data_IF_373966978799
#
_entry.id   IF_373966978799
#
_cell.length_a   1.000
_cell.length_b   1.000
_cell.length_c   1.000
_cell.angle_alpha   90.00
_cell.angle_beta   90.00
_cell.angle_gamma   90.00
#
_symmetry.space_group_name_H-M   'P 1'
#
loop_
_entity.id
_entity.type
_entity.pdbx_description
1 polymer ?
#
# COMPACT_ATOMS: atom_id res chain seq x y z
N UNK A 1 -41.27 46.13 -44.75
CA UNK A 1 -42.04 45.56 -43.32
C UNK A 1 -41.18 45.22 -42.66
N UNK A 2 -41.15 45.95 -41.23
CA UNK A 2 -40.79 46.13 -39.94
C UNK A 2 -39.84 45.34 -39.23
N UNK A 3 -38.48 46.00 -39.14
CA UNK A 3 -37.36 45.54 -37.92
C UNK A 3 -37.67 45.91 -37.00
N UNK A 4 -38.29 45.58 -35.49
CA UNK A 4 -38.33 46.05 -34.56
C UNK A 4 -37.17 46.37 -33.57
N UNK A 5 -36.61 47.04 -33.14
CA UNK A 5 -35.54 47.98 -32.95
C UNK A 5 -35.32 48.07 -31.02
N UNK A 6 -35.85 47.10 -30.58
CA UNK A 6 -36.03 46.71 -28.80
C UNK A 6 -35.17 46.08 -28.70
N UNK A 7 -33.60 46.86 -28.82
CA UNK A 7 -32.36 46.67 -27.38
C UNK A 7 -31.37 47.50 -27.45
N UNK A 8 -31.54 48.55 -28.63
CA UNK A 8 -30.26 50.22 -28.17
C UNK A 8 -30.72 51.21 -27.13
N UNK A 9 -32.07 50.83 -25.60
CA UNK A 9 -32.51 51.65 -24.79
C UNK A 9 -31.69 51.41 -23.53
N UNK A 10 -30.86 50.13 -23.00
CA UNK A 10 -30.50 49.50 -22.24
C UNK A 10 -29.18 50.51 -22.08
N UNK A 11 -28.21 50.23 -23.49
CA UNK A 11 -26.91 50.56 -22.74
C UNK A 11 -26.84 52.03 -23.22
N UNK A 12 -27.63 52.85 -22.77
CA UNK A 12 -27.49 54.58 -22.80
C UNK A 12 -27.42 55.23 -21.50
N UNK A 13 -28.34 54.23 -20.44
CA UNK A 13 -28.21 54.43 -19.35
C UNK A 13 -27.14 53.67 -18.19
N UNK A 14 -26.75 53.11 -18.68
CA UNK A 14 -25.34 52.96 -18.32
C UNK A 14 -24.12 53.61 -18.42
N UNK A 15 -24.06 54.15 -19.54
CA UNK A 15 -23.07 55.28 -19.97
C UNK A 15 -23.02 56.54 -19.46
N UNK A 16 -24.49 56.78 -18.58
CA UNK A 16 -25.63 58.24 -18.49
C UNK A 16 -24.95 58.64 -16.40
N UNK A 17 -24.66 57.13 -16.08
CA UNK A 17 -24.05 57.35 -14.59
C UNK A 17 -22.81 58.04 -14.54
N UNK A 18 -21.90 57.69 -15.35
CA UNK A 18 -20.28 57.98 -15.28
C UNK A 18 -19.92 59.10 -15.49
N UNK A 19 -20.88 59.99 -16.12
CA UNK A 19 -20.66 61.27 -16.74
C UNK A 19 -21.90 62.86 -15.98
N UNK A 20 -21.84 62.57 -15.16
CA UNK A 20 -22.52 63.92 -14.64
C UNK A 20 -21.70 63.69 -12.96
N UNK A 21 -21.08 64.15 -12.59
CA UNK A 21 -20.37 64.54 -11.50
C UNK A 21 -19.42 65.29 -11.64
N UNK A 22 -19.93 67.14 -11.12
CA UNK A 22 -19.08 67.82 -11.62
C UNK A 22 -18.34 68.01 -9.92
N UNK A 23 -17.33 69.12 -10.34
CA UNK A 23 -16.06 68.79 -9.79
C UNK A 23 -16.05 69.25 -8.40
N UNK A 24 -15.20 68.79 -7.01
CA UNK A 24 -14.97 68.83 -5.72
C UNK A 24 -15.90 68.01 -5.00
N UNK A 25 -16.66 67.34 -5.36
CA UNK A 25 -17.83 66.50 -4.74
C UNK A 25 -17.33 64.94 -4.31
N UNK A 26 -16.42 64.18 -5.89
CA UNK A 26 -16.35 62.66 -6.02
C UNK A 26 -15.03 62.91 -5.11
N UNK A 27 -14.00 63.64 -4.82
CA UNK A 27 -12.56 63.79 -4.17
C UNK A 27 -13.19 63.93 -2.73
N UNK A 28 -14.16 64.60 -1.95
CA UNK A 28 -14.93 64.32 -0.91
C UNK A 28 -15.46 63.12 -0.68
N UNK A 29 -16.25 62.05 -1.43
CA UNK A 29 -16.63 61.53 -1.55
C UNK A 29 -15.77 60.01 -1.47
N UNK A 30 -14.75 59.96 -1.95
CA UNK A 30 -13.63 58.86 -2.09
C UNK A 30 -12.84 59.00 -0.69
N UNK A 31 -12.48 60.54 -0.34
CA UNK A 31 -11.88 60.47 0.77
C UNK A 31 -12.67 59.97 2.00
N UNK A 32 -14.25 59.85 1.86
CA UNK A 32 -15.39 59.79 3.27
C UNK A 32 -14.96 58.17 2.65
N UNK A 33 -15.30 57.39 1.85
CA UNK A 33 -15.53 56.19 1.75
C UNK A 33 -13.72 55.40 1.75
N UNK A 34 -12.70 55.57 1.80
CA UNK A 34 -11.39 55.63 2.50
C UNK A 34 -11.21 55.69 3.60
N UNK A 35 -11.95 57.19 4.72
CA UNK A 35 -11.45 56.72 5.52
C UNK A 35 -12.67 55.64 6.26
N UNK A 36 -13.43 55.48 5.66
CA UNK A 36 -14.75 54.96 6.78
C UNK A 36 -13.92 53.16 6.22
N UNK A 37 -13.82 52.75 5.24
CA UNK A 37 -12.96 50.99 5.03
C UNK A 37 -12.33 50.93 5.87
N UNK A 38 -11.05 51.73 6.21
CA UNK A 38 -10.01 52.04 7.17
C UNK A 38 -10.56 51.44 8.61
N UNK A 39 -11.67 52.47 8.70
CA UNK A 39 -12.13 52.52 10.14
C UNK A 39 -12.43 51.51 10.20
N UNK A 40 -13.60 51.17 9.96
CA UNK A 40 -14.33 49.56 9.71
C UNK A 40 -13.06 48.33 9.79
N UNK A 41 -12.11 48.24 9.05
CA UNK A 41 -11.18 47.57 9.18
C UNK A 41 -10.46 48.07 10.63
N UNK A 42 -9.97 48.36 10.82
CA UNK A 42 -8.91 49.13 12.06
C UNK A 42 -10.07 48.33 12.89
N UNK A 43 -11.14 48.54 13.16
CA UNK A 43 -12.31 48.31 13.95
C UNK A 43 -12.01 46.86 14.05
N UNK A 44 -12.20 46.20 13.13
CA UNK A 44 -12.33 44.34 12.74
C UNK A 44 -11.25 44.07 13.02
N UNK A 45 -9.74 44.56 12.87
CA UNK A 45 -8.34 44.71 13.24
C UNK A 45 -8.54 44.33 15.10
N UNK A 46 -9.01 45.46 15.61
CA UNK A 46 -9.49 46.04 17.16
C UNK A 46 -9.83 44.69 17.70
N UNK A 47 -10.79 44.55 17.10
CA UNK A 47 -11.77 43.59 17.58
C UNK A 47 -11.55 41.73 17.85
N UNK A 48 -10.55 41.58 16.36
CA UNK A 48 -10.10 40.61 16.32
C UNK A 48 -8.89 40.04 17.68
N UNK A 49 -8.38 41.17 17.85
CA UNK A 49 -7.02 41.13 18.85
C UNK A 49 -7.98 40.65 19.79
N UNK A 50 -9.25 40.70 20.39
CA UNK A 50 -9.63 40.59 21.40
C UNK A 50 -10.60 39.39 21.58
N UNK A 51 -10.57 39.01 20.59
CA UNK A 51 -10.86 37.15 20.32
C UNK A 51 -9.94 36.36 20.63
N UNK A 52 -9.75 35.22 21.14
CA UNK A 52 -9.11 34.52 21.35
C UNK A 52 -8.82 33.22 20.31
N UNK A 53 -7.65 32.85 19.87
CA UNK A 53 -7.46 31.95 17.97
C UNK A 53 -8.62 31.41 18.01
N UNK A 54 -9.36 30.79 16.62
CA UNK A 54 -10.05 29.91 16.95
C UNK A 54 -10.52 28.71 17.22
N UNK A 55 -9.21 28.10 17.64
CA UNK A 55 -8.64 27.33 18.27
C UNK A 55 -9.58 27.01 19.67
N UNK A 56 -9.95 28.31 20.26
CA UNK A 56 -10.55 28.41 21.62
C UNK A 56 -11.66 28.45 21.91
N UNK A 57 -12.58 28.93 20.77
CA UNK A 57 -13.83 28.61 20.76
C UNK A 57 -14.33 28.07 20.51
N UNK A 58 -13.63 26.75 20.04
CA UNK A 58 -14.39 25.19 19.41
C UNK A 58 -14.97 24.46 20.51
N UNK A 59 -15.51 23.55 21.23
CA UNK A 59 -15.86 23.37 21.90
C UNK A 59 -15.66 22.11 22.11
N UNK A 60 -15.06 21.51 23.85
CA UNK A 60 -14.23 20.69 23.92
C UNK A 60 -14.03 19.46 23.66
N UNK A 61 -15.47 18.78 22.74
CA UNK A 61 -14.37 17.66 21.81
C UNK A 61 -13.64 17.80 20.85
N UNK A 62 -13.16 18.50 20.34
CA UNK A 62 -12.47 18.92 18.98
C UNK A 62 -11.56 19.64 19.18
N UNK A 63 -10.92 19.91 20.12
CA UNK A 63 -9.92 19.98 20.97
C UNK A 63 -8.61 18.99 21.58
N UNK A 64 -9.96 18.25 21.51
CA UNK A 64 -9.22 16.68 22.36
C UNK A 64 -8.88 15.73 21.25
N UNK A 65 -9.88 15.69 20.29
CA UNK A 65 -9.48 15.60 18.51
C UNK A 65 -8.45 15.69 17.97
N UNK A 66 -8.07 16.84 17.97
CA UNK A 66 -6.86 18.04 17.33
C UNK A 66 -5.18 17.37 18.02
N UNK A 67 -5.36 17.75 19.51
CA UNK A 67 -4.18 17.49 20.65
C UNK A 67 -3.58 15.69 20.55
N UNK A 68 -4.80 15.03 20.15
CA UNK A 68 -4.57 13.21 20.05
C UNK A 68 -4.16 13.30 18.25
N UNK A 69 -4.50 13.91 17.63
CA UNK A 69 -3.85 14.13 16.18
C UNK A 69 -2.49 14.26 16.14
N UNK A 70 -1.97 15.50 17.10
CA UNK A 70 -0.29 16.02 17.34
C UNK A 70 0.25 14.90 18.05
N UNK A 71 -0.39 14.51 19.17
CA UNK A 71 0.38 13.65 19.63
C UNK A 71 0.96 12.55 18.64
N UNK A 72 -0.61 11.60 18.12
CA UNK A 72 -0.27 10.61 17.43
C UNK A 72 0.86 10.43 16.33
N UNK A 73 0.77 11.42 15.75
CA UNK A 73 1.84 12.19 14.66
C UNK A 73 2.64 12.24 15.03
N UNK A 74 3.25 13.16 16.25
CA UNK A 74 4.87 13.17 16.71
C UNK A 74 5.08 11.90 17.60
N UNK A 75 4.01 10.72 18.15
CA UNK A 75 5.02 9.56 18.51
C UNK A 75 4.94 8.52 17.24
N UNK A 76 4.48 8.88 15.42
CA UNK A 76 4.41 7.88 14.80
C UNK A 76 5.98 8.59 13.94
N UNK A 77 6.29 9.76 14.21
CA UNK A 77 7.17 10.50 13.26
C UNK A 77 8.64 9.73 13.99
N UNK A 78 8.31 9.71 15.53
CA UNK A 78 9.45 8.75 16.67
C UNK A 78 9.70 7.37 15.68
N UNK A 79 8.60 6.68 15.56
CA UNK A 79 8.92 4.84 15.45
C UNK A 79 9.11 4.80 14.61
N UNK A 80 9.14 5.72 12.94
CA UNK A 80 9.63 5.63 12.17
C UNK A 80 10.34 6.40 11.42
N UNK A 81 11.81 6.89 12.20
CA UNK A 81 12.97 7.94 11.69
C UNK A 81 13.22 7.43 10.05
N UNK A 82 13.43 8.46 9.30
CA UNK A 82 14.02 8.15 8.79
C UNK A 82 13.03 7.96 6.94
N UNK A 83 12.15 7.02 7.55
CA UNK A 83 10.89 6.67 6.10
C UNK A 83 10.30 7.59 5.56
N UNK A 84 10.23 9.22 5.93
CA UNK A 84 9.44 9.73 4.92
C UNK A 84 10.56 10.39 4.09
N UNK A 85 12.06 10.48 4.70
CA UNK A 85 12.99 10.81 3.43
C UNK A 85 13.29 9.82 2.51
N UNK A 86 12.61 8.39 3.07
CA UNK A 86 13.20 7.40 2.48
C UNK A 86 12.15 6.72 1.48
N UNK A 87 10.91 7.14 1.33
CA UNK A 87 10.34 7.18 0.64
C UNK A 87 10.06 7.60 -0.81
N UNK A 88 10.31 8.63 -0.83
CA UNK A 88 10.47 9.84 -2.24
C UNK A 88 11.64 9.02 -2.94
N UNK A 89 12.68 8.51 -2.58
CA UNK A 89 13.78 7.79 -3.32
C UNK A 89 13.61 6.55 -3.66
N UNK A 90 12.66 5.80 -2.90
CA UNK A 90 12.34 4.23 -3.98
C UNK A 90 10.73 4.11 -4.63
N UNK A 91 10.23 5.46 -4.25
CA UNK A 91 8.54 4.70 -5.01
C UNK A 91 9.20 5.23 -6.40
N UNK A 92 7.70 4.53 -7.13
CA UNK A 92 7.48 5.02 -8.45
C UNK A 92 7.09 6.32 -8.64
N UNK A 93 6.83 6.50 -9.89
CA UNK A 93 6.17 7.83 -10.44
C UNK A 93 4.76 8.02 -9.97
N UNK A 94 3.81 6.94 -9.79
CA UNK A 94 2.52 7.18 -9.37
C UNK A 94 3.06 6.87 -7.38
N UNK A 95 3.47 7.27 -7.41
CA UNK A 95 3.66 6.90 -5.45
C UNK A 95 3.72 5.34 -5.32
N UNK A 96 4.13 4.47 -5.54
CA UNK A 96 3.78 3.07 -5.42
C UNK A 96 5.54 2.61 -4.69
N UNK A 97 5.34 1.78 -3.27
CA UNK A 97 6.66 1.23 -3.08
C UNK A 97 6.56 -0.05 -2.97
N UNK A 98 7.55 -1.00 -3.17
CA UNK A 98 7.50 -2.37 -3.30
C UNK A 98 7.88 -2.60 -1.58
N UNK A 99 7.62 -3.13 -0.54
CA UNK A 99 7.61 -3.40 0.24
C UNK A 99 8.33 -4.87 0.84
N UNK A 100 9.80 -5.55 0.96
CA UNK A 100 9.63 -7.05 1.89
C UNK A 100 9.91 -6.77 3.24
N UNK A 101 10.11 -7.58 3.97
CA UNK A 101 10.78 -7.63 5.55
C UNK A 101 11.42 -8.90 5.23
N UNK A 102 12.64 -8.50 6.07
CA UNK A 102 13.63 -9.78 6.22
C UNK A 102 14.27 -9.59 8.00
N UNK A 103 13.90 -10.83 8.43
CA UNK A 103 14.87 -10.44 9.63
C UNK A 103 16.61 -11.48 9.26
N UNK A 104 17.70 -11.61 9.98
CA UNK A 104 18.81 -12.18 9.47
C UNK A 104 19.05 -13.64 9.28
N UNK A 105 18.13 -14.36 9.84
CA UNK A 105 18.02 -15.89 8.84
C UNK A 105 17.43 -16.00 7.44
N UNK A 106 16.61 -15.12 7.24
CA UNK A 106 16.62 -14.80 5.98
C UNK A 106 17.25 -13.71 5.27
N UNK A 107 18.28 -12.80 5.51
CA UNK A 107 18.62 -11.61 5.05
C UNK A 107 20.23 -12.31 4.78
N UNK A 108 20.65 -13.49 5.39
CA UNK A 108 22.15 -14.07 5.13
C UNK A 108 22.16 -14.99 3.78
N UNK A 109 23.54 -14.86 3.30
CA UNK A 109 23.86 -15.30 2.17
C UNK A 109 23.04 -16.52 2.14
N UNK A 110 23.03 -17.11 0.08
CA UNK A 110 22.80 -18.21 0.36
C UNK A 110 20.84 -18.23 0.94
N UNK A 111 20.26 -17.22 1.51
CA UNK A 111 19.17 -17.54 1.97
C UNK A 111 18.09 -16.91 1.25
N UNK A 112 16.92 -16.52 1.55
CA UNK A 112 15.59 -16.24 0.98
C UNK A 112 16.11 -14.96 0.14
N UNK A 113 16.84 -13.81 1.38
CA UNK A 113 16.56 -12.86 0.47
C UNK A 113 17.57 -12.60 -1.11
N UNK A 114 18.65 -13.52 -1.22
CA UNK A 114 18.94 -13.90 -2.03
C UNK A 114 17.92 -14.51 -3.25
N UNK A 115 17.58 -15.26 -3.16
CA UNK A 115 16.77 -15.67 -4.25
C UNK A 115 15.32 -15.43 -4.77
N UNK A 116 14.62 -14.21 -3.49
CA UNK A 116 13.59 -13.51 -3.49
C UNK A 116 14.49 -12.50 -4.79
N UNK A 117 15.66 -11.77 -4.73
CA UNK A 117 16.05 -10.42 -5.75
C UNK A 117 16.59 -11.48 -7.01
N UNK A 118 17.06 -12.91 -7.27
CA UNK A 118 17.45 -13.61 -8.25
C UNK A 118 16.43 -13.34 -8.68
N UNK A 119 14.70 -13.89 -8.46
CA UNK A 119 13.73 -13.75 -9.51
C UNK A 119 13.05 -12.77 -10.47
N UNK A 120 13.70 -11.31 -9.48
CA UNK A 120 13.54 -10.34 -10.72
C UNK A 120 14.60 -10.07 -12.04
N UNK A 121 15.71 -10.61 -11.86
CA UNK A 121 16.43 -10.83 -12.51
C UNK A 121 15.93 -12.04 -13.83
N UNK A 122 15.67 -13.21 -13.18
CA UNK A 122 15.39 -14.45 -14.12
C UNK A 122 13.68 -13.90 -14.90
N UNK A 123 12.88 -13.14 -14.01
CA UNK A 123 11.62 -12.84 -14.64
C UNK A 123 11.74 -12.31 -16.67
N UNK A 124 10.13 -11.68 -16.41
CA UNK A 124 10.16 -11.45 -17.62
C UNK A 124 10.42 -9.61 -18.00
N UNK A 125 11.31 -9.29 -18.13
CA UNK A 125 11.30 -7.36 -17.92
C UNK A 125 10.86 -7.06 -16.55
N UNK A 126 11.46 -7.61 -15.71
CA UNK A 126 11.21 -6.70 -13.98
C UNK A 126 11.87 -6.73 -13.59
N UNK A 127 12.92 -7.02 -13.67
CA UNK A 127 14.60 -6.60 -12.83
C UNK A 127 14.75 -4.99 -12.41
N UNK A 128 13.80 -4.00 -13.04
CA UNK A 128 14.00 -2.80 -12.57
C UNK A 128 12.99 -2.46 -11.33
N UNK A 129 12.12 -3.32 -11.20
CA UNK A 129 11.29 -3.45 -9.98
C UNK A 129 11.92 -3.21 -8.57
N UNK A 130 13.07 -3.93 -8.78
CA UNK A 130 14.45 -4.00 -7.99
C UNK A 130 14.78 -2.23 -7.44
N UNK A 131 14.45 -1.37 -8.38
CA UNK A 131 15.03 0.47 -8.22
C UNK A 131 13.79 0.28 -7.16
N UNK A 132 12.45 0.07 -6.82
CA UNK A 132 11.48 0.55 -6.59
C UNK A 132 11.18 -0.54 -4.81
N UNK A 133 12.27 -1.20 -4.95
CA UNK A 133 12.11 -2.55 -3.80
C UNK A 133 12.37 -1.58 -2.49
N UNK A 134 11.87 -1.80 -1.36
CA UNK A 134 11.98 -1.27 -0.08
C UNK A 134 12.46 -2.48 0.62
N UNK A 135 13.40 -2.87 1.39
CA UNK A 135 14.06 -3.87 2.39
C UNK A 135 14.05 -3.62 3.63
N UNK A 136 12.99 -4.39 4.86
CA UNK A 136 12.77 -3.82 6.11
C UNK A 136 13.63 -4.63 6.73
N UNK A 137 14.98 -4.24 7.19
CA UNK A 137 14.98 -5.28 8.18
C UNK A 137 14.60 -5.17 9.64
N UNK A 138 14.54 -6.37 9.94
CA UNK A 138 14.06 -6.51 11.88
C UNK A 138 14.78 -6.22 12.76
N UNK A 139 15.90 -6.65 12.27
CA UNK A 139 17.27 -6.53 13.23
C UNK A 139 18.07 -6.30 12.50
N UNK A 140 19.70 -6.06 13.04
CA UNK A 140 20.42 -4.92 12.84
C UNK A 140 21.76 -5.88 12.24
N UNK A 141 21.76 -6.90 12.08
CA UNK A 141 22.60 -8.18 11.21
C UNK A 141 21.63 -8.21 9.95
N UNK A 142 19.90 -8.34 9.76
CA UNK A 142 19.57 -8.26 8.65
C UNK A 142 19.50 -6.82 8.05
N UNK A 143 20.01 -6.02 8.53
CA UNK A 143 19.96 -4.64 7.93
C UNK A 143 21.76 -4.66 7.22
N UNK A 144 22.76 -5.25 8.07
CA UNK A 144 24.13 -5.31 7.29
C UNK A 144 23.83 -6.36 6.18
N UNK A 145 23.01 -7.68 6.06
CA UNK A 145 23.25 -8.08 5.14
C UNK A 145 22.15 -7.44 3.97
N UNK A 146 21.75 -7.13 3.99
CA UNK A 146 20.56 -5.99 3.18
C UNK A 146 21.26 -5.79 2.22
N UNK A 147 22.58 -4.75 3.06
CA UNK A 147 22.97 -3.58 2.54
C UNK A 147 24.11 -3.88 1.42
N UNK A 148 24.27 -5.43 2.02
CA UNK A 148 25.66 -5.99 1.00
C UNK A 148 25.11 -6.01 -0.65
N UNK A 149 24.00 -6.57 -0.74
CA UNK A 149 22.77 -6.45 -1.52
C UNK A 149 22.02 -5.82 -2.08
N UNK A 150 21.57 -4.68 -1.73
CA UNK A 150 20.14 -3.66 -1.79
C UNK A 150 20.66 -2.62 -1.45
N UNK A 151 20.37 -1.73 -2.42
CA UNK A 151 20.31 -0.01 -2.23
C UNK A 151 19.52 0.61 -0.87
N UNK A 152 18.31 0.35 -1.24
CA UNK A 152 17.34 0.37 -0.10
C UNK A 152 16.89 -0.21 0.62
N UNK A 153 17.37 -0.49 1.90
CA UNK A 153 17.39 -1.12 3.51
C UNK A 153 17.04 -0.13 3.60
N UNK A 154 16.25 -0.77 5.26
CA UNK A 154 15.63 0.13 6.36
C UNK A 154 15.70 -0.41 7.66
N UNK A 155 16.57 0.16 8.51
CA UNK A 155 15.89 -1.28 10.06
C UNK A 155 14.96 -0.63 10.85
N UNK A 156 14.01 -1.22 11.11
CA UNK A 156 13.01 -1.12 11.65
C UNK A 156 12.47 -0.97 13.26
N UNK A 157 13.39 0.63 13.77
CA UNK A 157 13.36 0.66 15.29
C UNK A 157 12.01 -0.08 15.89
N UNK A 158 12.76 -1.39 16.71
CA UNK A 158 12.34 -1.92 17.50
C UNK A 158 11.80 -1.50 19.13
N UNK A 159 11.48 -0.38 19.18
CA UNK A 159 11.20 0.47 20.56
C UNK A 159 10.10 -0.39 20.77
N UNK A 160 9.99 -1.43 21.30
CA UNK A 160 9.12 -2.13 22.72
C UNK A 160 8.75 -4.12 22.42
N UNK A 161 9.88 -4.60 21.94
CA UNK A 161 10.06 -5.93 21.85
C UNK A 161 11.31 -6.07 22.43
N UNK A 162 11.33 -6.48 23.78
CA UNK A 162 12.78 -7.39 24.57
C UNK A 162 12.97 -8.81 23.88
N UNK A 163 12.04 -9.39 22.99
CA UNK A 163 12.42 -10.51 22.01
C UNK A 163 13.69 -10.33 21.13
N UNK A 164 14.43 -11.42 20.91
CA UNK A 164 15.21 -11.71 19.79
C UNK A 164 14.33 -11.91 18.84
N UNK A 165 14.72 -11.34 17.84
CA UNK A 165 14.07 -11.02 16.45
C UNK A 165 14.98 -12.11 15.14
N UNK A 166 16.12 -12.61 15.37
CA UNK A 166 17.23 -12.82 14.78
C UNK A 166 17.27 -14.31 13.86
N UNK A 167 16.29 -15.12 15.03
CA UNK A 167 16.10 -16.74 14.50
C UNK A 167 15.12 -16.94 13.55
N UNK A 168 14.79 -17.78 12.55
CA UNK A 168 13.52 -17.97 12.02
C UNK A 168 12.28 -18.02 12.87
N UNK A 169 11.86 -17.25 13.05
CA UNK A 169 10.89 -17.57 14.29
C UNK A 169 9.62 -18.66 13.74
N UNK A 170 9.40 -19.94 14.52
CA UNK A 170 8.57 -20.45 14.61
C UNK A 170 7.04 -20.06 14.24
N UNK A 171 6.53 -20.19 13.32
CA UNK A 171 5.26 -19.96 12.95
C UNK A 171 4.15 -19.74 14.25
N UNK A 172 3.18 -18.87 14.65
CA UNK A 172 3.21 -18.43 15.92
C UNK A 172 3.51 -18.07 16.85
N UNK A 173 4.68 -18.41 17.23
CA UNK A 173 5.50 -17.72 18.47
C UNK A 173 5.18 -16.49 18.50
N UNK A 174 5.24 -15.91 20.17
CA UNK A 174 5.00 -14.21 20.55
C UNK A 174 6.14 -13.68 19.58
N UNK A 175 7.30 -14.18 19.36
CA UNK A 175 8.39 -13.06 18.39
C UNK A 175 7.55 -13.21 16.83
N UNK A 176 7.19 -14.22 15.85
CA UNK A 176 5.96 -13.98 14.96
C UNK A 176 4.99 -13.04 15.02
N UNK A 177 4.63 -12.94 16.57
CA UNK A 177 3.53 -12.45 16.20
C UNK A 177 3.21 -10.95 16.28
N UNK A 178 4.46 -10.44 17.37
CA UNK A 178 5.25 -9.27 17.66
C UNK A 178 5.42 -8.46 15.95
N UNK A 179 6.16 -8.96 15.45
CA UNK A 179 6.79 -9.06 13.78
C UNK A 179 5.61 -8.55 12.70
N UNK A 180 4.73 -9.57 12.84
CA UNK A 180 3.44 -9.49 11.85
C UNK A 180 2.94 -8.04 12.13
N UNK A 181 2.62 -7.82 13.23
CA UNK A 181 2.29 -6.82 13.72
C UNK A 181 2.49 -4.83 13.83
N UNK A 182 4.15 -5.31 13.76
CA UNK A 182 4.55 -4.11 13.37
C UNK A 182 5.17 -3.51 11.88
N UNK A 183 5.03 -5.05 11.25
CA UNK A 183 4.67 -5.07 9.59
C UNK A 183 3.52 -4.09 9.37
N UNK A 184 2.28 -4.48 9.63
CA UNK A 184 1.49 -3.44 10.03
C UNK A 184 1.52 -2.09 10.09
N UNK A 185 2.16 -1.61 11.55
CA UNK A 185 2.21 -0.50 11.75
C UNK A 185 3.09 0.47 10.28
N UNK A 186 4.18 -0.51 10.31
CA UNK A 186 5.24 0.16 8.57
C UNK A 186 4.36 0.47 8.15
N UNK A 187 3.34 -0.15 7.62
CA UNK A 187 2.63 -0.39 6.45
C UNK A 187 1.54 1.37 6.20
N UNK A 188 0.58 1.02 7.24
CA UNK A 188 0.08 1.86 7.65
C UNK A 188 0.74 3.39 7.42
N UNK A 189 1.68 3.28 7.96
CA UNK A 189 2.70 4.94 8.33
C UNK A 189 3.05 5.12 6.68
N UNK A 190 3.39 4.47 5.94
CA UNK A 190 3.67 4.75 4.40
C UNK A 190 2.21 4.74 4.14
N UNK A 191 0.91 4.10 4.22
CA UNK A 191 -0.22 4.92 3.26
C UNK A 191 -0.34 6.37 3.92
N UNK A 192 -0.25 6.78 5.52
CA UNK A 192 -0.56 7.69 6.01
C UNK A 192 0.44 9.00 5.96
N UNK A 193 1.72 8.70 4.98
CA UNK A 193 2.40 9.21 4.20
C UNK A 193 2.60 9.80 3.04
N UNK A 194 1.06 9.23 2.26
CA UNK A 194 0.61 9.57 0.45
C UNK A 194 1.62 8.50 -0.17
N UNK A 195 1.52 7.21 0.61
CA UNK A 195 2.57 6.26 -0.66
C UNK A 195 2.07 5.01 -0.46
N UNK A 196 1.34 4.25 -2.00
CA UNK A 196 0.16 3.13 -2.35
C UNK A 196 1.75 2.21 -1.37
N UNK A 197 1.56 0.77 -1.30
CA UNK A 197 2.52 -0.01 -1.34
C UNK A 197 2.30 -1.19 -2.04
N UNK A 198 2.92 -1.97 -2.30
CA UNK A 198 2.93 -3.73 -2.72
C UNK A 198 3.54 -4.06 -1.68
N UNK A 199 3.33 -4.93 -0.52
CA UNK A 199 3.71 -5.90 0.25
C UNK A 199 4.24 -7.18 -0.55
N UNK A 200 5.10 -7.87 -0.15
CA UNK A 200 5.65 -8.99 -0.80
C UNK A 200 6.51 -9.55 0.34
N UNK A 201 5.83 -10.86 0.86
CA UNK A 201 7.10 -11.90 1.25
C UNK A 201 8.29 -12.16 0.94
N UNK A 202 9.27 -12.27 1.64
CA UNK A 202 10.70 -12.85 0.85
C UNK A 202 10.53 -14.29 0.25
N UNK A 203 9.96 -15.08 0.37
CA UNK A 203 9.78 -16.46 0.23
C UNK A 203 8.88 -16.34 -1.01
N UNK A 204 8.68 -15.34 -1.57
CA UNK A 204 7.75 -14.98 -3.17
C UNK A 204 8.77 -14.86 -4.21
N UNK A 205 9.14 -15.70 -5.25
CA UNK A 205 9.50 -15.64 -6.29
C UNK A 205 8.52 -14.56 -7.11
N UNK A 206 9.37 -14.36 -8.59
CA UNK A 206 8.57 -13.13 -9.19
C UNK A 206 9.04 -13.66 -10.97
N UNK A 207 7.90 -13.21 -11.40
CA UNK A 207 8.24 -13.96 -12.87
C UNK A 207 7.70 -13.05 -14.00
N UNK A 208 6.74 -12.08 -13.68
CA UNK A 208 5.98 -11.24 -14.48
C UNK A 208 5.32 -10.23 -13.64
N UNK A 209 5.15 -8.64 -14.35
CA UNK A 209 4.95 -7.83 -13.87
C UNK A 209 3.23 -8.13 -13.39
N UNK A 210 3.29 -7.88 -11.77
CA UNK A 210 2.30 -8.45 -11.32
C UNK A 210 1.12 -7.13 -11.19
N UNK A 211 1.49 -6.00 -11.48
CA UNK A 211 0.80 -4.63 -11.69
C UNK A 211 -0.17 -4.90 -12.54
N UNK A 212 -0.13 -5.34 -13.78
CA UNK A 212 -0.94 -5.46 -14.79
C UNK A 212 -2.46 -6.33 -14.28
N UNK A 213 -2.50 -6.95 -13.23
CA UNK A 213 -3.19 -7.53 -12.84
C UNK A 213 -3.72 -7.40 -11.79
N UNK A 214 -3.74 -5.65 -11.34
CA UNK A 214 -4.43 -5.17 -10.03
C UNK A 214 -4.93 -4.06 -10.69
N UNK A 215 -6.47 -4.47 -10.24
CA UNK A 215 -7.92 -3.22 -11.00
C UNK A 215 -7.53 -1.49 -10.46
N UNK A 216 -7.44 -1.04 -11.25
CA UNK A 216 -7.51 0.40 -11.24
C UNK A 216 -7.98 1.09 -10.04
N UNK A 217 -9.33 0.35 -9.94
CA UNK A 217 -10.31 0.57 -8.82
C UNK A 217 -10.06 0.04 -7.79
N UNK A 218 -9.26 -0.73 -7.61
CA UNK A 218 -9.34 -1.57 -6.20
C UNK A 218 -8.25 -1.04 -5.39
N UNK A 219 -9.13 -1.03 -3.97
CA UNK A 219 -8.87 -0.15 -2.93
C UNK A 219 -7.67 -1.47 -2.29
N UNK A 220 -7.93 -2.91 -2.39
CA UNK A 220 -6.49 -2.89 -2.09
C UNK A 220 -6.81 -4.46 -3.07
N UNK A 221 -5.45 -4.84 -3.19
CA UNK A 221 -5.79 -6.36 -4.09
C UNK A 221 -4.27 -7.27 -3.02
N UNK A 222 -4.87 -8.64 -3.11
CA UNK A 222 -4.71 -9.56 -2.28
C UNK A 222 -4.76 -10.66 -3.11
N UNK A 223 -3.22 -11.82 -2.83
CA UNK A 223 -3.28 -13.11 -3.26
C UNK A 223 -4.04 -14.32 -1.94
N UNK A 224 -4.43 -15.42 -2.94
CA UNK A 224 -5.29 -16.09 -1.96
C UNK A 224 -4.35 -17.28 -1.71
N UNK A 225 -4.85 -17.97 -0.41
CA UNK A 225 -4.90 -19.44 -0.56
C UNK A 225 -5.64 -19.97 -0.98
N UNK A 226 -7.11 -20.14 -1.26
CA UNK A 226 -8.03 -20.32 -1.73
C UNK A 226 -8.92 -19.23 -2.71
N UNK A 227 -8.89 -19.29 -3.85
CA UNK A 227 -9.72 -18.17 -4.40
C UNK A 227 -10.86 -19.32 -5.14
N UNK A 228 -12.26 -17.88 -5.05
CA UNK A 228 -13.52 -18.53 -5.49
C UNK A 228 -13.47 -18.62 -7.15
N UNK A 229 -12.75 -18.18 -7.88
CA UNK A 229 -13.19 -17.46 -9.18
C UNK A 229 -13.57 -16.63 -9.51
N UNK A 230 -14.23 -15.56 -8.74
CA UNK A 230 -14.30 -14.15 -8.91
C UNK A 230 -13.46 -13.32 -7.79
N UNK A 231 -13.12 -12.33 -8.84
CA UNK A 231 -12.02 -11.61 -8.44
C UNK A 231 -12.61 -10.38 -6.81
N UNK A 232 -13.96 -10.10 -6.98
CA UNK A 232 -14.67 -9.57 -6.03
C UNK A 232 -15.14 -10.10 -4.83
N UNK A 233 -15.32 -11.33 -4.98
CA UNK A 233 -15.95 -12.34 -4.18
C UNK A 233 -15.29 -12.44 -2.33
N UNK A 234 -15.95 -11.68 -1.91
CA UNK A 234 -15.33 -11.86 -0.14
C UNK A 234 -15.37 -13.21 0.22
N UNK A 235 -15.87 -14.34 -0.12
CA UNK A 235 -15.57 -15.94 -0.19
C UNK A 235 -14.02 -15.97 -0.36
N UNK A 236 -13.98 -15.50 -0.92
CA UNK A 236 -12.39 -16.00 -1.55
C UNK A 236 -11.42 -16.04 -0.17
N UNK A 237 -10.18 -17.09 0.41
CA UNK A 237 -9.70 -16.82 1.15
C UNK A 237 -8.21 -16.12 1.20
N UNK A 238 -8.16 -14.80 0.99
CA UNK A 238 -6.45 -14.09 0.99
C UNK A 238 -5.87 -14.80 1.90
N UNK A 239 -4.05 -14.73 1.55
CA UNK A 239 -3.28 -14.40 1.50
C UNK A 239 -2.57 -13.46 2.14
N UNK A 240 -1.75 -12.75 2.93
CA UNK A 240 -1.64 -11.99 3.11
C UNK A 240 0.55 -11.58 3.18
N UNK A 241 0.87 -12.62 2.07
CA UNK A 241 2.27 -12.35 1.51
C UNK A 241 2.24 -11.85 0.24
N UNK A 242 1.26 -11.99 -0.52
CA UNK A 242 1.15 -10.66 -1.77
C UNK A 242 0.19 -9.67 -1.53
N UNK A 243 0.27 -8.33 -1.70
CA UNK A 243 -0.81 -7.97 -1.55
C UNK A 243 -0.85 -5.86 -1.79
N UNK A 244 -1.57 -5.30 -2.79
CA UNK A 244 -1.36 -4.03 -2.73
C UNK A 244 -1.95 -3.14 -2.04
N UNK A 245 -2.29 -2.03 -1.61
CA UNK A 245 -2.60 -1.26 -1.12
C UNK A 245 -2.43 0.50 -1.64
N UNK A 246 -3.67 0.72 -1.90
CA UNK A 246 -3.63 2.02 -2.61
C UNK A 246 -3.80 3.17 -1.97
N UNK A 247 -2.83 4.26 -1.59
CA UNK A 247 -3.18 5.32 -0.49
C UNK A 247 -4.13 6.13 -0.97
N UNK A 248 -5.10 6.35 0.38
CA UNK A 248 -6.27 6.94 0.35
C UNK A 248 -6.65 7.19 1.78
N UNK A 249 -7.17 8.05 2.43
CA UNK A 249 -8.01 8.56 4.01
C UNK A 249 -8.67 6.53 4.28
N UNK A 250 -9.19 6.49 3.14
CA UNK A 250 -10.37 5.29 3.43
C UNK A 250 -9.29 3.77 3.53
N UNK A 251 -8.35 3.91 2.83
CA UNK A 251 -7.46 2.68 3.28
C UNK A 251 -6.24 2.94 4.40
N UNK A 252 -6.10 4.22 5.05
CA UNK A 252 -5.41 4.36 6.09
C UNK A 252 -6.19 4.23 6.88
N UNK A 253 -7.85 4.28 7.09
CA UNK A 253 -8.74 4.08 8.27
C UNK A 253 -9.06 1.98 7.73
N UNK A 254 -9.14 1.43 7.16
CA UNK A 254 -8.99 0.23 6.84
C UNK A 254 -8.00 -0.25 8.10
N UNK A 255 -6.78 -0.20 7.50
CA UNK A 255 -5.64 -1.07 8.46
C UNK A 255 -5.81 -0.64 9.79
N UNK A 256 -5.81 0.74 10.24
CA UNK A 256 -6.25 1.25 11.30
C UNK A 256 -7.22 0.64 11.84
N UNK A 257 -8.49 0.18 11.43
CA UNK A 257 -9.57 -1.36 11.73
C UNK A 257 -9.10 -2.75 12.02
N UNK A 258 -8.14 -2.49 11.01
CA UNK A 258 -7.50 -4.27 10.85
C UNK A 258 -7.09 -4.67 12.08
N UNK A 259 -5.56 -3.50 12.82
CA UNK A 259 -4.91 -3.56 13.63
C UNK A 259 -5.62 -3.33 15.32
N UNK A 260 -6.85 -2.59 15.16
CA UNK A 260 -7.73 -2.59 15.95
C UNK A 260 -8.68 -3.80 16.30
N UNK A 261 -8.52 -4.90 15.40
CA UNK A 261 -9.46 -6.24 15.28
C UNK A 261 -8.46 -6.93 16.19
N UNK A 262 -7.24 -7.08 16.58
CA UNK A 262 -6.07 -7.69 17.37
C UNK A 262 -7.14 -7.75 18.62
N UNK A 263 -7.39 -7.07 18.97
CA UNK A 263 -8.36 -7.08 20.26
C UNK A 263 -9.42 -7.91 20.52
N UNK A 264 -10.16 -8.44 19.41
CA UNK A 264 -11.17 -9.89 19.26
C UNK A 264 -10.72 -10.53 18.93
N UNK A 265 -9.41 -10.86 18.34
CA UNK A 265 -8.76 -12.29 18.43
C UNK A 265 -7.65 -12.08 18.85
N UNK A 266 -7.60 -12.97 20.52
CA UNK A 266 -6.10 -12.69 20.48
C UNK A 266 -5.05 -13.55 20.28
N UNK A 267 -4.04 -13.78 19.75
CA UNK A 267 -2.88 -14.97 19.75
C UNK A 267 -3.30 -15.20 18.48
N UNK A 268 -4.10 -14.78 17.66
CA UNK A 268 -3.93 -14.79 16.13
C UNK A 268 -3.44 -14.05 15.43
N UNK A 269 -2.39 -14.51 13.68
CA UNK A 269 -1.91 -13.67 12.96
C UNK A 269 -2.95 -12.63 12.11
N UNK A 270 -2.34 -11.49 11.38
CA UNK A 270 -2.63 -10.76 10.97
C UNK A 270 -3.72 -11.04 9.53
N UNK A 271 -3.41 -12.02 8.84
CA UNK A 271 -4.40 -12.94 8.04
C UNK A 271 -5.28 -13.56 8.45
N UNK A 272 -5.53 -14.47 9.49
CA UNK A 272 -6.65 -14.92 10.00
C UNK A 272 -7.76 -13.33 10.45
N UNK A 273 -7.05 -12.64 10.90
CA UNK A 273 -7.57 -11.44 11.41
C UNK A 273 -8.18 -10.83 9.93
N UNK A 274 -8.01 -10.61 9.24
CA UNK A 274 -8.28 -9.94 8.20
C UNK A 274 -9.47 -10.95 6.92
N UNK A 275 -9.57 -12.44 7.59
CA UNK A 275 -10.44 -13.52 7.06
C UNK A 275 -11.83 -12.72 7.72
N UNK A 276 -11.63 -12.95 9.21
CA UNK A 276 -12.55 -12.41 10.22
C UNK A 276 -13.53 -11.41 9.84
N UNK A 277 -12.80 -10.27 9.59
CA UNK A 277 -13.19 -8.75 9.47
C UNK A 277 -13.18 -8.31 7.85
N UNK A 278 -12.73 -8.95 7.00
CA UNK A 278 -13.02 -8.55 5.66
C UNK A 278 -14.63 -8.04 5.22
N UNK A 279 -15.29 -8.85 5.73
CA UNK A 279 -16.91 -8.21 5.21
C UNK A 279 -17.17 -7.10 6.05
N UNK A 280 -16.85 -6.85 7.49
CA UNK A 280 -17.49 -5.66 8.16
C UNK A 280 -16.53 -4.70 7.22
N UNK A 281 -15.28 -4.46 6.66
CA UNK A 281 -14.56 -3.24 5.84
C UNK A 281 -14.89 -3.42 4.39
N UNK A 282 -15.24 -4.64 3.97
CA UNK A 282 -15.71 -4.77 2.55
C UNK A 282 -17.18 -4.71 2.08
N UNK A 283 -17.99 -5.41 2.81
CA UNK A 283 -19.62 -5.70 2.78
C UNK A 283 -20.18 -4.54 2.54
N UNK A 284 -21.14 -4.71 1.91
CA UNK A 284 -22.33 -3.89 0.98
C UNK A 284 -22.47 -3.10 2.70
N UNK A 285 -22.91 -3.31 3.36
CA UNK A 285 -23.10 -2.70 5.28
C UNK A 285 -22.22 -1.98 5.48
N UNK A 286 -21.02 -1.95 5.07
CA UNK A 286 -19.58 -1.71 5.46
C UNK A 286 -19.81 0.27 5.36
N UNK A 287 -19.47 1.11 6.35
CA UNK A 287 -19.35 2.70 6.05
C UNK A 287 -18.01 2.78 5.22
N UNK A 288 -17.14 2.08 5.34
CA UNK A 288 -15.80 2.11 4.18
C UNK A 288 -15.97 1.50 3.24
N UNK A 289 -16.95 0.25 2.52
CA UNK A 289 -16.68 -0.21 1.32
C UNK A 289 -15.35 -0.35 0.73
N UNK A 290 -14.68 -0.87 1.05
CA UNK A 290 -13.29 -1.35 1.10
C UNK A 290 -13.11 -2.20 -0.65
N UNK A 291 -13.04 -1.78 -1.69
CA UNK A 291 -12.76 -2.57 -3.01
C UNK A 291 -11.11 -3.60 -2.73
N UNK A 292 -11.88 -4.93 -2.19
CA UNK A 292 -10.92 -6.04 -2.40
C UNK A 292 -10.90 -6.83 -3.49
N UNK A 293 -9.95 -6.98 -4.25
CA UNK A 293 -9.41 -7.25 -5.28
C UNK A 293 -8.82 -8.72 -4.93
N UNK A 294 -9.67 -10.14 -4.62
CA UNK A 294 -8.54 -11.50 -5.31
C UNK A 294 -8.09 -11.70 -5.90
N UNK A 295 -6.72 -11.80 -6.37
CA UNK A 295 -5.82 -12.97 -7.33
C UNK A 295 -5.84 -13.72 -7.43
N UNK A 296 -6.40 -14.38 -8.72
CA UNK A 296 -6.36 -15.47 -9.35
C UNK A 296 -4.64 -16.68 -8.95
N UNK A 297 -5.20 -17.60 -8.19
CA UNK A 297 -3.98 -18.42 -7.99
C UNK A 297 -3.49 -19.13 -9.18
N UNK A 298 -3.87 -19.42 -10.14
CA UNK A 298 -3.44 -19.18 -11.33
C UNK A 298 -1.81 -18.63 -11.79
N UNK A 299 -2.46 -17.63 -11.88
CA UNK A 299 -1.05 -16.63 -11.41
C UNK A 299 -0.27 -16.46 -10.48
N UNK A 300 -1.06 -15.89 -9.56
CA UNK A 300 -0.54 -15.56 -7.84
C UNK A 300 -0.47 -17.07 -6.78
N UNK A 301 0.36 -17.99 -7.72
CA UNK A 301 0.12 -19.51 -7.05
C UNK A 301 1.38 -19.51 -5.92
N UNK A 302 1.33 -20.42 -4.85
CA UNK A 302 1.73 -21.28 -4.02
C UNK A 302 1.55 -22.50 -3.67
N UNK A 303 2.20 -22.83 -3.25
CA UNK A 303 2.73 -24.63 -2.77
C UNK A 303 1.53 -24.89 -1.86
N UNK A 304 0.52 -23.93 -1.28
CA UNK A 304 -1.02 -24.77 -0.45
C UNK A 304 -1.49 -25.06 -1.68
N UNK A 305 -1.38 -24.69 -2.40
CA UNK A 305 -2.49 -24.91 -4.15
C UNK A 305 -1.79 -24.88 -5.39
N UNK A 306 -1.04 -25.81 -5.74
CA UNK A 306 -0.67 -25.82 -6.89
C UNK A 306 -1.69 -27.16 -7.73
N UNK A 307 -2.73 -26.36 -8.08
CA UNK A 307 -4.28 -26.79 -8.63
C UNK A 307 -3.63 -26.06 -10.11
N UNK A 308 -3.31 -24.99 -10.20
CA UNK A 308 -3.43 -24.56 -11.09
C UNK A 308 -1.97 -23.96 -11.85
N UNK A 309 -1.39 -25.35 -12.38
CA UNK A 309 0.21 -25.11 -12.15
C UNK A 309 0.45 -25.11 -14.54
N UNK A 310 0.70 -23.37 -14.58
CA UNK A 310 1.06 -23.36 -15.68
C UNK A 310 2.27 -22.29 -15.54
N UNK A 311 3.37 -22.25 -15.85
CA UNK A 311 4.39 -21.41 -16.06
C UNK A 311 4.35 -20.71 -16.59
N UNK A 312 3.17 -20.76 -17.99
CA UNK A 312 3.16 -19.74 -18.90
C UNK A 312 2.39 -18.71 -18.41
N UNK A 313 1.27 -18.69 -17.47
CA UNK A 313 0.62 -17.58 -16.68
C UNK A 313 0.79 -17.39 -15.54
N UNK A 314 1.85 -17.67 -15.05
CA UNK A 314 2.02 -17.44 -13.63
C UNK A 314 3.05 -16.15 -13.18
N UNK A 315 2.87 -15.62 -12.61
CA UNK A 315 3.17 -13.93 -11.96
C UNK A 315 4.11 -14.16 -11.19
N UNK A 316 3.77 -14.64 -10.02
CA UNK A 316 4.21 -15.44 -8.47
C UNK A 316 4.64 -16.94 -8.39
N UNK A 317 5.07 -16.95 -7.38
CA UNK A 317 5.08 -18.38 -6.68
C UNK A 317 5.15 -18.07 -5.20
N UNK A 318 4.57 -18.24 -4.16
CA UNK A 318 4.92 -18.40 -3.15
C UNK A 318 5.38 -19.57 -2.18
N UNK A 319 6.38 -19.84 -1.26
CA UNK A 319 6.73 -20.79 -0.60
C UNK A 319 5.54 -21.29 0.31
N UNK A 320 3.73 -20.74 0.53
CA UNK A 320 3.20 -20.57 1.10
C UNK A 320 3.09 -22.23 1.75
N UNK A 321 2.17 -22.34 2.99
CA UNK A 321 2.53 -24.08 3.37
C UNK A 321 3.90 -24.60 3.36
N UNK A 322 4.54 -24.17 3.48
CA UNK A 322 6.14 -24.86 3.61
C UNK A 322 7.02 -24.45 5.12
N UNK A 323 7.15 -25.56 6.13
CA UNK A 323 7.48 -25.41 7.18
C UNK A 323 8.85 -25.49 7.05
N UNK A 324 9.45 -24.56 7.69
CA UNK A 324 11.31 -24.25 7.81
C UNK A 324 12.22 -24.10 6.82
N UNK A 325 12.61 -22.94 6.84
CA UNK A 325 13.69 -22.77 6.06
C UNK A 325 14.29 -22.98 5.13
N UNK A 326 15.27 -24.14 5.55
CA UNK A 326 16.14 -24.89 4.50
C UNK A 326 14.74 -25.50 3.87
N UNK A 327 13.66 -25.76 3.70
CA UNK A 327 13.26 -26.43 2.96
C UNK A 327 12.48 -25.69 1.73
N UNK A 328 12.14 -24.46 2.46
CA UNK A 328 11.52 -23.40 1.52
C UNK A 328 12.60 -22.66 0.55
N UNK A 329 13.93 -22.88 1.00
CA UNK A 329 14.99 -22.41 0.02
C UNK A 329 15.55 -23.14 -0.76
N UNK A 330 15.40 -24.67 -0.49
CA UNK A 330 15.52 -25.97 -1.44
C UNK A 330 14.56 -25.86 -2.69
N UNK A 331 13.63 -25.55 -2.56
CA UNK A 331 12.63 -26.08 -3.44
C UNK A 331 12.15 -24.89 -4.01
N UNK A 332 12.21 -23.44 -3.42
CA UNK A 332 12.30 -22.29 -4.52
C UNK A 332 13.42 -21.90 -5.30
N UNK A 333 14.45 -22.27 -4.69
CA UNK A 333 15.61 -23.24 -6.06
C UNK A 333 15.68 -23.49 -7.29
N UNK A 334 14.64 -24.96 -6.51
CA UNK A 334 14.05 -26.16 -8.13
C UNK A 334 12.94 -25.24 -8.80
N UNK A 335 12.12 -23.88 -8.17
CA UNK A 335 11.06 -23.65 -8.93
C UNK A 335 11.84 -22.53 -10.06
N UNK A 336 12.77 -21.54 -9.09
CA UNK A 336 13.76 -20.83 -9.94
C UNK A 336 14.39 -21.30 -11.39
N UNK A 337 14.62 -22.55 -11.06
CA UNK A 337 15.14 -23.59 -12.09
C UNK A 337 14.27 -23.98 -13.42
N UNK A 338 13.23 -24.46 -12.75
CA UNK A 338 12.08 -24.54 -13.76
C UNK A 338 11.68 -23.62 -14.63
N UNK A 339 11.75 -22.36 -13.77
CA UNK A 339 11.31 -20.86 -14.19
C UNK A 339 12.21 -20.32 -15.52
N UNK A 340 13.97 -20.66 -15.19
CA UNK A 340 15.17 -20.59 -15.79
C UNK A 340 14.41 -21.50 -17.43
N UNK A 341 14.32 -22.86 -17.50
CA UNK A 341 14.11 -23.77 -18.24
C UNK A 341 12.91 -23.42 -19.45
N UNK A 342 12.00 -23.05 -18.58
CA UNK A 342 10.64 -22.49 -19.31
C UNK A 342 11.02 -21.50 -20.04
N UNK A 343 11.90 -20.12 -19.43
CA UNK A 343 11.79 -18.65 -20.20
C UNK A 343 12.98 -19.25 -21.79
N UNK A 344 13.94 -19.78 -21.78
CA UNK A 344 14.94 -20.04 -22.45
C UNK A 344 14.63 -21.35 -23.74
N UNK A 345 13.02 -21.76 -23.57
CA UNK A 345 12.45 -22.41 -24.87
C UNK A 345 12.18 -21.57 -25.98
N UNK A 346 12.00 -21.83 -27.26
CA UNK A 346 12.01 -21.10 -28.21
C UNK A 346 10.37 -20.74 -28.48
N UNK A 347 10.16 -19.10 -28.91
CA UNK A 347 8.58 -18.95 -28.80
C UNK A 347 7.91 -19.90 -30.14
N UNK A 348 8.23 -20.23 -30.29
CA UNK A 348 7.66 -21.45 -31.44
C UNK A 348 7.05 -22.65 -31.05
N UNK A 349 8.34 -23.20 -30.13
CA UNK A 349 8.18 -24.23 -29.17
C UNK A 349 6.17 -24.36 -28.02
N UNK A 350 6.84 -22.87 -27.20
CA UNK A 350 5.88 -22.32 -26.67
C UNK A 350 4.14 -22.89 -27.07
N UNK A 351 4.25 -22.23 -28.82
CA UNK A 351 3.24 -21.86 -29.26
C UNK A 351 2.78 -23.20 -29.91
N UNK A 352 3.59 -24.29 -30.56
CA UNK A 352 3.61 -25.59 -30.66
C UNK A 352 2.37 -26.04 -29.69
N UNK A 353 3.38 -26.21 -28.02
CA UNK A 353 2.52 -26.82 -27.38
C UNK A 353 1.56 -26.49 -26.74
N UNK A 354 1.41 -25.24 -26.99
CA UNK A 354 -0.25 -24.48 -26.43
C UNK A 354 -0.83 -25.00 -27.51
N UNK A 355 -1.08 -24.93 -28.62
CA UNK A 355 -1.87 -25.44 -29.58
C UNK A 355 -2.05 -26.38 -29.77
N UNK A 356 -1.31 -27.29 -29.40
CA UNK A 356 -1.57 -28.60 -28.90
C UNK A 356 -1.99 -29.18 -27.39
N UNK A 357 -2.45 -28.10 -27.21
CA UNK A 357 -2.99 -28.01 -25.64
C UNK A 357 -2.51 -28.61 -24.19
N UNK A 358 -1.18 -28.47 -24.52
CA UNK A 358 -0.46 -28.74 -23.43
C UNK A 358 -0.02 -27.60 -22.52
N UNK A 359 0.22 -27.88 -20.96
CA UNK A 359 0.40 -26.74 -20.36
C UNK A 359 1.99 -26.76 -19.46
N UNK A 360 2.60 -25.84 -18.98
CA UNK A 360 4.09 -26.03 -18.45
C UNK A 360 3.74 -25.96 -16.82
N UNK A 361 3.83 -26.88 -16.50
CA UNK A 361 3.27 -26.88 -15.35
C UNK A 361 4.48 -27.39 -14.60
N UNK A 362 4.25 -26.49 -13.25
CA UNK A 362 5.41 -26.93 -12.49
C UNK A 362 5.46 -28.32 -11.04
N UNK A 363 6.81 -28.57 -11.25
CA UNK A 363 6.71 -29.88 -10.25
C UNK A 363 6.28 -29.51 -9.00
N UNK A 364 6.01 -30.34 -8.49
CA UNK A 364 6.08 -30.66 -6.86
C UNK A 364 6.67 -30.54 -6.18
N UNK A 365 7.19 -29.08 -5.33
CA UNK A 365 7.62 -29.25 -3.93
C UNK A 365 8.59 -30.43 -3.53
N UNK A 366 10.04 -31.09 -3.15
CA UNK A 366 10.04 -32.26 -2.71
C UNK A 366 10.17 -32.20 -1.47
N UNK A 367 10.73 -30.80 -0.83
CA UNK A 367 10.89 -31.25 0.76
C UNK A 367 9.46 -30.42 1.46
N UNK A 368 8.86 -29.37 0.26
CA UNK A 368 7.65 -29.04 0.99
C UNK A 368 5.69 -29.46 1.12
N UNK A 369 6.39 -30.55 0.03
CA UNK A 369 5.11 -31.23 -0.86
C UNK A 369 3.91 -30.56 -1.07
N UNK A 370 2.92 -30.79 -1.17
CA UNK A 370 1.59 -30.25 -1.48
C UNK A 370 0.98 -30.68 -0.13
N UNK A 371 0.19 -29.48 0.26
CA UNK A 371 -0.41 -29.89 1.65
C UNK A 371 -1.39 -29.60 1.53
N UNK A 372 -2.20 -30.17 0.64
CA UNK A 372 -3.44 -30.76 0.28
C UNK A 372 -5.02 -30.10 1.17
N UNK A 373 -4.90 -28.46 1.14
CA UNK A 373 -5.57 -27.66 1.34
C UNK A 373 -7.24 -28.02 1.08
N UNK A 374 -7.46 -29.07 0.70
CA UNK A 374 -9.06 -28.98 0.51
C UNK A 374 -9.66 -29.10 1.68
N UNK A 375 -10.56 -28.29 1.49
CA UNK A 375 -11.59 -27.79 2.33
C UNK A 375 -12.19 -28.92 3.16
#
# INVERSE_FOLDING_TARGET
MEVDLSNSVKFIFVLKIIMEFHDGSLHRFVKFWIATTITLFLVLVLASQRWPPLDAMMPSPWRATKQNSRNSNEDAQSNFAGLAELLPMVATDDRTVIITSVNEAFARSGSLLGLFRESFFAGEKIDHFLNHLLVVAMDPMAYRHCRTVHRFCYLLPTTKTSMDLSSASDFMSDAYVALVWTKLELQQRVLQLGYSFLFTDVDILWFRDPFRHIGVHADMATSCDVFSGDADDLSSWPNTGFYYVKATNRTVEMLRRWRAARRRFPRNHEQTIFNNIKHELAGAGSDLRIRVQFLDTARFGGFCQLFRNDMARACTMHANCCIGMANKVSDLRDVLGQWRNYTVMAPAEKMKAKAAGRSFEWRVPAKCGTPDKRP
#
